data_IF_232716106796
#
_entry.id   IF_232716106796
#
_cell.length_a   1.000
_cell.length_b   1.000
_cell.length_c   1.000
_cell.angle_alpha   90.00
_cell.angle_beta   90.00
_cell.angle_gamma   90.00
#
_symmetry.space_group_name_H-M   'P 1'
#
loop_
_entity.id
_entity.type
_entity.pdbx_description
1 polymer ?
#
# COMPACT_ATOMS: atom_id res chain seq x y z
N UNK A 1 22.83 -14.43 2.93
CA UNK A 1 21.81 -13.64 3.49
C UNK A 1 19.97 -14.09 3.64
N UNK A 2 19.58 -13.50 4.44
CA UNK A 2 18.49 -13.82 4.71
C UNK A 2 17.36 -12.76 4.26
N UNK A 3 16.04 -13.37 4.25
CA UNK A 3 15.07 -12.15 3.14
C UNK A 3 13.79 -12.52 3.82
N UNK A 4 13.27 -10.94 4.42
CA UNK A 4 12.13 -11.46 4.86
C UNK A 4 10.84 -10.68 4.60
N UNK A 5 9.82 -10.78 4.07
CA UNK A 5 8.63 -9.89 3.62
C UNK A 5 7.52 -10.07 4.78
N UNK A 6 7.25 -8.38 4.74
CA UNK A 6 6.21 -7.87 5.78
C UNK A 6 5.42 -7.70 5.19
N UNK A 7 3.81 -8.00 5.10
CA UNK A 7 2.62 -7.85 3.78
C UNK A 7 2.06 -6.51 5.15
N UNK A 8 1.82 -5.30 3.95
CA UNK A 8 0.95 -4.18 4.51
C UNK A 8 -0.16 -4.03 4.03
N UNK A 9 -1.54 -3.78 4.92
CA UNK A 9 -2.72 -4.02 4.47
C UNK A 9 -2.98 -2.36 4.58
N UNK A 10 -3.88 -1.83 3.93
CA UNK A 10 -4.59 -0.62 3.95
C UNK A 10 -5.43 -0.84 5.22
N UNK A 11 -5.32 0.35 5.74
CA UNK A 11 -5.99 1.07 6.90
C UNK A 11 -6.80 1.96 6.13
N UNK A 12 -7.80 2.39 7.56
CA UNK A 12 -8.58 3.24 6.86
C UNK A 12 -8.02 5.01 6.61
N UNK A 13 -7.06 4.95 7.28
CA UNK A 13 -6.44 5.77 7.27
C UNK A 13 -5.80 6.02 5.56
N UNK A 14 -5.21 5.29 5.14
CA UNK A 14 -4.73 4.77 3.53
C UNK A 14 -5.50 5.26 2.51
N UNK A 15 -7.31 5.06 2.54
CA UNK A 15 -8.03 5.06 1.74
C UNK A 15 -8.24 6.54 1.30
N UNK A 16 -7.84 7.28 1.99
CA UNK A 16 -7.89 8.90 1.62
C UNK A 16 -7.22 9.36 0.25
N UNK A 17 -6.22 8.53 -0.32
CA UNK A 17 -5.06 8.21 -1.21
C UNK A 17 -5.36 7.19 -1.96
N UNK A 18 -5.25 6.64 -1.41
CA UNK A 18 -5.47 4.96 -2.46
C UNK A 18 -7.02 4.14 -2.40
N UNK A 19 -8.18 4.42 -1.92
CA UNK A 19 -9.20 4.65 -1.88
C UNK A 19 -9.67 4.26 -2.86
N UNK A 20 -11.22 3.91 -3.28
CA UNK A 20 -12.10 4.44 -4.60
C UNK A 20 -12.50 5.18 -4.46
N UNK A 21 -12.95 6.06 -5.76
CA UNK A 21 -12.92 5.09 -7.36
C UNK A 21 -11.44 5.04 -7.66
N UNK A 22 -11.46 3.79 -8.34
CA UNK A 22 -9.94 3.89 -8.90
C UNK A 22 -9.44 4.51 -9.77
N UNK A 23 -8.42 5.46 -10.15
CA UNK A 23 -8.24 6.05 -11.31
C UNK A 23 -9.11 7.95 -10.60
N UNK A 24 -9.18 7.93 -9.66
CA UNK A 24 -9.45 9.23 -9.38
C UNK A 24 -8.16 10.06 -8.87
N UNK A 25 -7.81 11.51 -9.02
CA UNK A 25 -6.53 11.81 -8.84
C UNK A 25 -6.88 12.15 -7.29
N UNK A 26 -5.86 11.28 -6.45
CA UNK A 26 -5.81 11.70 -4.99
C UNK A 26 -5.35 13.14 -4.41
N UNK A 27 -5.41 13.50 -3.45
CA UNK A 27 -4.67 15.00 -2.87
C UNK A 27 -3.50 14.95 -3.34
N UNK A 28 -2.40 14.29 -3.93
CA UNK A 28 -1.31 14.43 -4.09
C UNK A 28 -1.30 14.44 -5.32
N UNK A 29 -1.84 14.76 -6.27
CA UNK A 29 -1.84 14.58 -7.38
C UNK A 29 -2.08 13.31 -8.45
N UNK A 30 -2.12 11.85 -7.98
CA UNK A 30 -1.92 10.63 -8.42
C UNK A 30 -3.24 10.00 -8.39
N UNK A 31 -3.37 8.79 -9.28
CA UNK A 31 -4.37 8.12 -9.85
C UNK A 31 -4.59 7.44 -8.29
N UNK A 32 -5.76 7.12 -7.47
CA UNK A 32 -5.87 6.58 -6.39
C UNK A 32 -6.05 4.73 -6.89
N UNK A 33 -5.20 3.68 -6.72
CA UNK A 33 -5.13 2.40 -6.41
C UNK A 33 -6.70 1.74 -6.61
N UNK A 34 -8.00 1.61 -5.81
CA UNK A 34 -9.12 1.29 -5.52
C UNK A 34 -9.09 0.55 -4.29
N UNK A 35 -8.19 0.73 -3.37
CA UNK A 35 -7.99 -0.13 -2.45
C UNK A 35 -9.00 0.08 -1.29
N UNK A 36 -9.09 -1.52 -0.72
CA UNK A 36 -10.30 -1.18 0.44
C UNK A 36 -9.39 -1.77 1.57
N UNK A 37 -10.13 -1.06 2.72
CA UNK A 37 -9.65 -1.55 4.12
C UNK A 37 -9.14 -3.06 4.30
N UNK A 38 -8.19 -3.23 4.72
CA UNK A 38 -7.93 -4.75 4.50
C UNK A 38 -7.23 -5.46 3.27
N UNK A 39 -7.54 -5.08 2.69
CA UNK A 39 -6.70 -5.37 0.71
C UNK A 39 -5.30 -4.99 1.28
N UNK A 40 -4.40 -6.22 0.34
CA UNK A 40 -3.11 -5.79 0.52
C UNK A 40 -2.84 -4.60 -0.22
N UNK A 41 -1.97 -3.68 0.06
CA UNK A 41 -1.27 -2.68 -0.48
C UNK A 41 0.18 -2.62 -0.89
N UNK A 42 0.90 -3.12 -0.03
CA UNK A 42 2.39 -3.08 -0.07
C UNK A 42 3.11 -4.52 0.41
N UNK A 43 4.52 -4.93 0.32
CA UNK A 43 5.26 -5.74 0.87
C UNK A 43 6.86 -4.89 1.03
N UNK A 44 7.22 -4.93 2.49
CA UNK A 44 8.44 -4.81 2.63
C UNK A 44 9.14 -6.15 3.10
N UNK A 45 9.94 -5.85 2.17
CA UNK A 45 11.35 -6.36 1.69
C UNK A 45 12.68 -6.56 2.40
N UNK A 46 12.91 -7.17 3.28
CA UNK A 46 14.68 -6.90 4.16
C UNK A 46 14.93 -7.65 3.83
N UNK A 47 16.28 -7.31 4.05
CA UNK A 47 17.68 -8.37 3.37
C UNK A 47 18.64 -8.25 4.37
N UNK A 48 18.90 -9.37 5.47
CA UNK A 48 20.08 -9.50 6.19
C UNK A 48 21.07 -9.96 5.84
N UNK A 49 22.29 -9.02 6.14
CA UNK A 49 23.78 -9.42 4.99
C UNK A 49 24.36 -9.63 6.57
N UNK A 50 25.31 -10.58 6.43
CA UNK A 50 26.40 -11.19 7.58
C UNK A 50 27.58 -10.00 7.50
#
# INVERSE_FOLDING_TARGET
SYRMMMPEYYAASCLSCHGLPKGETDITGYPKEGGKEGDLGAVISVTLFK
#
